data_IF_930014450718
#
_entry.id   IF_930014450718
#
_cell.length_a   1.000
_cell.length_b   1.000
_cell.length_c   1.000
_cell.angle_alpha   90.00
_cell.angle_beta   90.00
_cell.angle_gamma   90.00
#
_symmetry.space_group_name_H-M   'P 1'
#
loop_
_entity.id
_entity.type
_entity.pdbx_description
1 polymer ?
#
# COMPACT_ATOMS: atom_id res chain seq x y z
N UNK A 1 23.43 2.44 -7.75
CA UNK A 1 21.78 2.15 -6.58
C UNK A 1 21.80 3.36 -6.31
N UNK A 2 20.83 4.18 -6.53
CA UNK A 2 20.66 5.93 -6.73
C UNK A 2 20.48 6.24 -5.29
N UNK A 3 20.21 5.19 -4.05
CA UNK A 3 20.26 5.57 -2.69
C UNK A 3 21.54 5.44 -2.13
N UNK A 4 22.13 4.85 -2.73
CA UNK A 4 24.23 4.77 -1.67
C UNK A 4 24.56 6.01 -2.65
N UNK A 5 24.08 6.40 -3.94
CA UNK A 5 24.59 7.99 -4.23
C UNK A 5 24.30 8.96 -3.16
N UNK A 6 23.39 9.00 -2.89
CA UNK A 6 22.54 9.52 -2.07
C UNK A 6 23.12 10.23 -0.58
N UNK A 7 23.55 8.21 0.31
CA UNK A 7 24.13 8.17 1.12
C UNK A 7 25.46 8.68 0.93
N UNK A 8 25.94 8.52 -0.02
CA UNK A 8 27.82 9.31 0.17
C UNK A 8 27.74 10.79 -0.53
N UNK A 9 26.72 11.57 -1.07
CA UNK A 9 26.61 12.76 -0.62
C UNK A 9 25.93 13.11 1.03
N UNK A 10 25.46 12.37 1.42
CA UNK A 10 25.13 13.16 2.73
C UNK A 10 26.38 12.97 3.53
N UNK A 11 27.20 11.81 3.32
CA UNK A 11 28.71 12.05 3.93
C UNK A 11 29.82 13.08 3.94
N UNK A 12 29.85 13.24 2.37
CA UNK A 12 30.27 13.95 1.88
C UNK A 12 30.25 15.63 2.60
N UNK A 13 29.03 16.19 2.09
CA UNK A 13 28.59 17.42 3.17
C UNK A 13 28.21 17.80 4.17
N UNK A 14 28.52 16.32 4.83
CA UNK A 14 27.68 16.36 6.55
C UNK A 14 26.06 16.37 7.08
N UNK A 15 25.40 17.36 5.76
CA UNK A 15 24.35 17.43 6.07
C UNK A 15 23.36 17.66 4.93
N UNK A 16 22.51 17.01 4.22
CA UNK A 16 21.57 16.73 3.69
C UNK A 16 20.03 16.70 3.48
N UNK A 17 19.41 17.39 2.70
CA UNK A 17 18.05 17.22 2.74
C UNK A 17 17.23 16.37 1.31
N UNK A 18 16.42 15.80 2.17
CA UNK A 18 15.89 14.77 1.19
C UNK A 18 14.37 14.58 1.38
N UNK A 19 13.82 14.22 0.27
CA UNK A 19 12.21 13.52 0.66
C UNK A 19 12.28 11.58 0.62
N UNK A 20 11.98 11.59 1.69
CA UNK A 20 11.73 10.20 1.75
C UNK A 20 10.78 9.82 2.89
N UNK A 21 10.08 8.68 2.79
CA UNK A 21 9.14 8.19 3.86
C UNK A 21 10.19 7.61 5.01
N UNK A 22 10.01 8.19 6.47
CA UNK A 22 10.36 8.00 7.40
C UNK A 22 9.29 6.93 8.69
N UNK A 23 9.73 6.51 9.05
CA UNK A 23 9.22 5.25 10.21
C UNK A 23 10.12 5.12 11.12
N UNK A 24 9.55 5.29 12.51
CA UNK A 24 10.57 5.18 14.21
C UNK A 24 9.91 3.66 14.16
N UNK A 25 10.24 3.20 15.29
CA UNK A 25 10.51 1.85 15.53
C UNK A 25 11.37 2.18 17.11
N UNK A 26 10.63 1.83 18.81
CA UNK A 26 11.36 1.68 19.95
C UNK A 26 11.98 0.43 19.77
N UNK A 27 13.57 0.93 19.75
CA UNK A 27 13.95 -0.41 20.44
C UNK A 27 14.27 -0.25 22.23
N UNK A 28 13.44 -1.46 22.81
CA UNK A 28 13.36 -1.03 23.95
C UNK A 28 14.39 -1.48 24.98
N UNK A 29 15.46 -2.34 24.11
CA UNK A 29 16.76 -2.87 24.73
C UNK A 29 17.85 -1.52 25.29
N UNK A 30 17.27 -1.00 24.33
CA UNK A 30 18.30 0.25 23.97
C UNK A 30 18.20 1.70 24.66
N UNK A 31 16.81 1.25 25.03
CA UNK A 31 15.53 2.41 25.23
C UNK A 31 15.66 3.68 24.26
N UNK A 32 15.47 3.21 23.01
CA UNK A 32 16.16 4.45 22.02
C UNK A 32 15.23 3.94 20.80
N UNK A 33 15.06 5.30 20.07
CA UNK A 33 13.73 5.22 19.11
C UNK A 33 15.12 5.27 17.52
N UNK A 34 14.55 4.29 16.84
CA UNK A 34 15.62 3.95 15.32
C UNK A 34 14.60 4.90 14.18
N UNK A 35 15.18 5.63 13.61
CA UNK A 35 14.00 6.02 12.25
C UNK A 35 14.76 4.88 11.01
N UNK A 36 13.72 4.57 10.37
CA UNK A 36 13.97 4.33 8.76
C UNK A 36 13.38 4.95 7.53
N UNK A 37 14.50 4.63 6.64
CA UNK A 37 14.62 5.79 5.43
C UNK A 37 14.17 4.74 4.40
N UNK A 38 13.01 4.52 3.61
CA UNK A 38 12.52 3.32 2.91
C UNK A 38 13.34 3.59 1.48
N UNK A 39 13.51 4.98 0.82
CA UNK A 39 14.14 5.32 -0.10
C UNK A 39 15.61 5.20 0.03
N UNK A 40 16.29 5.46 0.81
CA UNK A 40 17.79 5.83 1.05
C UNK A 40 17.86 4.15 1.44
N UNK A 41 16.72 3.51 1.71
CA UNK A 41 17.61 1.95 2.58
C UNK A 41 18.04 2.30 3.66
N UNK A 42 18.06 3.49 4.90
CA UNK A 42 19.16 3.39 5.77
C UNK A 42 17.67 2.70 7.22
N UNK A 43 17.99 2.25 7.77
CA UNK A 43 17.33 1.04 8.29
C UNK A 43 17.27 1.70 10.09
N UNK A 44 18.52 2.62 10.27
CA UNK A 44 19.04 2.40 11.67
C UNK A 44 19.64 3.81 11.61
N UNK A 45 18.87 5.25 11.55
CA UNK A 45 19.00 6.75 11.18
C UNK A 45 18.48 7.05 13.32
N UNK A 46 19.91 7.75 13.84
CA UNK A 46 19.71 8.54 14.99
C UNK A 46 18.71 9.38 14.78
N UNK A 47 17.33 9.75 16.03
CA UNK A 47 16.16 10.01 16.09
C UNK A 47 16.01 10.45 17.28
N UNK A 48 16.08 12.32 17.24
CA UNK A 48 15.55 12.41 19.21
C UNK A 48 14.10 12.25 19.41
N UNK A 49 14.22 12.17 20.84
CA UNK A 49 12.54 11.63 21.05
C UNK A 49 11.48 12.52 20.82
N UNK A 50 12.44 13.79 21.08
CA UNK A 50 11.63 15.05 20.32
C UNK A 50 10.56 15.07 19.52
N UNK A 51 11.47 14.80 18.33
CA UNK A 51 10.85 14.26 17.25
C UNK A 51 9.59 13.21 16.55
N UNK A 52 10.26 12.41 17.20
CA UNK A 52 9.21 11.40 17.69
C UNK A 52 7.93 11.76 18.44
N UNK A 53 7.72 12.65 19.40
CA UNK A 53 6.55 13.38 19.99
C UNK A 53 5.73 13.85 19.32
N UNK A 54 6.45 14.93 18.78
CA UNK A 54 5.96 15.88 17.64
C UNK A 54 5.09 15.54 16.44
N UNK A 55 5.68 13.91 15.83
CA UNK A 55 5.24 12.70 14.86
C UNK A 55 4.98 11.22 15.21
N UNK A 56 4.07 11.43 16.09
CA UNK A 56 3.71 9.83 16.14
C UNK A 56 2.97 9.19 15.15
N UNK A 57 2.43 9.78 14.11
CA UNK A 57 2.41 9.23 13.10
C UNK A 57 3.76 8.16 12.39
N UNK A 58 4.67 8.80 12.38
CA UNK A 58 5.88 7.55 11.95
C UNK A 58 5.76 6.20 12.72
N UNK A 59 5.58 6.33 13.86
CA UNK A 59 5.22 4.74 15.06
C UNK A 59 4.54 3.57 14.56
N UNK A 60 3.46 4.47 13.59
CA UNK A 60 2.17 4.15 12.75
C UNK A 60 1.89 3.61 11.49
N UNK A 61 3.59 3.40 10.49
CA UNK A 61 3.64 2.92 9.46
C UNK A 61 4.28 3.75 8.44
N UNK A 62 4.92 5.28 9.28
CA UNK A 62 5.84 6.04 8.71
C UNK A 62 4.73 7.20 7.82
N UNK A 63 5.37 8.03 7.53
CA UNK A 63 4.91 9.55 7.20
C UNK A 63 5.95 9.95 5.85
N UNK A 64 5.50 10.43 5.32
CA UNK A 64 6.02 11.35 3.66
C UNK A 64 6.68 12.63 4.43
N UNK A 65 7.73 12.91 4.38
CA UNK A 65 8.64 14.28 5.06
C UNK A 65 9.49 14.39 4.05
N UNK A 66 10.15 15.67 3.89
CA UNK A 66 10.86 16.66 3.67
C UNK A 66 12.01 16.28 5.24
N UNK A 67 12.87 15.88 5.06
CA UNK A 67 13.84 15.33 5.89
C UNK A 67 15.93 16.19 6.21
N UNK A 68 15.66 16.85 7.02
CA UNK A 68 17.25 17.41 7.25
C UNK A 68 18.33 15.97 7.83
N UNK A 69 18.89 15.26 7.00
CA UNK A 69 19.85 14.35 7.40
C UNK A 69 21.25 14.47 7.55
N UNK A 70 21.51 14.74 9.16
CA UNK A 70 23.59 15.24 9.06
C UNK A 70 24.30 13.46 9.84
N UNK A 71 25.30 13.53 8.84
CA UNK A 71 26.67 12.52 9.03
C UNK A 71 27.10 12.99 10.47
N UNK A 72 27.24 11.98 11.19
CA UNK A 72 28.28 12.35 12.08
C UNK A 72 28.72 11.07 12.46
N UNK A 73 30.33 10.76 11.90
CA UNK A 73 31.09 9.18 11.70
C UNK A 73 31.36 8.97 13.86
N UNK A 74 30.93 10.13 14.56
CA UNK A 74 31.81 9.89 16.01
C UNK A 74 30.20 9.47 17.04
N UNK A 75 29.28 9.65 15.91
CA UNK A 75 27.93 9.01 16.77
C UNK A 75 28.19 7.34 16.59
N UNK A 76 28.46 6.86 18.49
CA UNK A 76 28.56 5.53 18.77
C UNK A 76 27.38 4.88 19.34
N UNK A 77 26.94 3.45 19.58
CA UNK A 77 26.07 2.76 20.81
C UNK A 77 26.80 1.68 20.50
N UNK A 78 27.36 1.27 22.00
CA UNK A 78 27.81 0.24 22.19
C UNK A 78 29.19 0.35 21.46
N UNK A 79 29.40 -1.26 20.28
CA UNK A 79 30.80 -0.73 19.55
C UNK A 79 30.30 -0.88 17.70
N UNK A 80 29.47 -0.30 18.19
CA UNK A 80 28.39 -0.07 16.14
C UNK A 80 28.71 1.36 16.05
N UNK A 81 28.91 2.56 15.38
CA UNK A 81 28.73 3.21 14.57
C UNK A 81 27.77 3.54 13.33
N UNK A 82 26.66 4.37 14.26
CA UNK A 82 25.08 4.88 13.45
C UNK A 82 25.13 6.15 13.03
N UNK A 83 26.14 6.80 11.58
CA UNK A 83 26.15 7.95 11.30
C UNK A 83 25.40 8.85 11.10
N UNK A 84 23.94 8.01 10.74
CA UNK A 84 23.25 8.99 10.22
C UNK A 84 22.12 9.61 11.08
N UNK A 85 21.92 11.00 11.20
CA UNK A 85 21.23 11.62 12.56
C UNK A 85 20.56 12.41 11.54
N UNK A 86 18.84 12.34 12.37
CA UNK A 86 17.25 12.89 11.49
C UNK A 86 17.58 13.98 12.91
N UNK A 87 18.00 15.82 11.82
CA UNK A 87 17.87 16.74 12.50
C UNK A 87 16.55 17.35 12.57
N UNK A 88 15.77 17.23 11.49
CA UNK A 88 14.88 17.56 11.15
C UNK A 88 14.00 17.37 10.12
N UNK A 89 12.47 17.67 10.62
CA UNK A 89 11.10 16.65 9.90
C UNK A 89 10.31 18.06 9.65
N UNK A 90 9.95 17.79 8.39
CA UNK A 90 8.82 18.10 8.03
C UNK A 90 7.77 17.52 7.11
N UNK A 91 6.32 17.52 7.47
CA UNK A 91 5.76 16.58 6.74
C UNK A 91 5.40 17.23 5.43
N UNK A 92 5.01 16.44 4.47
CA UNK A 92 4.47 16.55 3.63
C UNK A 92 2.78 16.52 3.16
N UNK A 93 2.83 15.67 4.04
CA UNK A 93 1.43 14.80 4.47
C UNK A 93 0.78 16.29 5.17
N UNK A 94 -0.48 16.85 5.12
CA UNK A 94 -1.21 17.83 5.92
C UNK A 94 -1.24 17.15 7.36
N UNK A 95 -0.31 17.63 8.40
CA UNK A 95 -0.80 17.13 9.72
C UNK A 95 -2.27 17.42 10.53
N UNK A 96 -2.75 18.35 9.65
CA UNK A 96 -4.14 19.23 10.29
C UNK A 96 -4.85 18.47 9.53
N UNK A 97 -5.86 17.08 9.00
CA UNK A 97 -6.92 16.54 8.71
C UNK A 97 -7.82 17.07 9.66
N UNK A 98 -8.94 17.64 9.07
CA UNK A 98 -10.31 18.03 9.61
C UNK A 98 -11.16 17.54 9.03
N UNK A 99 -12.13 16.58 9.34
CA UNK A 99 -13.49 15.95 9.08
C UNK A 99 -14.33 16.85 8.36
N UNK A 100 -14.35 18.01 9.83
CA UNK A 100 -15.56 19.25 9.94
C UNK A 100 -15.72 19.97 8.57
N UNK A 101 -14.09 20.37 8.32
CA UNK A 101 -14.18 21.02 6.33
C UNK A 101 -14.25 20.20 6.15
N UNK A 102 -13.91 18.77 5.37
CA UNK A 102 -14.01 18.45 4.48
C UNK A 102 -15.58 17.90 3.96
N UNK A 103 -16.38 17.74 5.08
CA UNK A 103 -17.89 17.35 5.47
C UNK A 103 -18.87 18.89 4.77
N UNK A 104 -18.29 19.70 5.46
CA UNK A 104 -18.66 21.06 4.68
C UNK A 104 -18.46 21.70 3.51
N UNK A 105 -17.30 21.25 3.19
CA UNK A 105 -16.57 21.58 1.78
C UNK A 105 -17.85 20.72 0.85
N UNK A 106 -18.12 19.71 1.33
CA UNK A 106 -18.77 18.42 0.23
C UNK A 106 -19.81 19.23 0.27
N UNK A 107 -20.62 19.87 0.83
CA UNK A 107 -22.25 20.28 0.57
C UNK A 107 -21.93 21.56 -0.41
N UNK A 108 -21.04 21.96 -0.42
CA UNK A 108 -20.48 23.01 -1.82
C UNK A 108 -20.58 22.63 -3.43
N UNK A 109 -20.83 21.21 -3.37
CA UNK A 109 -20.16 20.01 -4.49
C UNK A 109 -21.55 19.52 -4.86
N UNK A 110 -21.79 19.52 -6.37
CA UNK A 110 -22.72 18.48 -6.58
C UNK A 110 -22.18 16.58 -6.27
N UNK A 111 -22.86 16.01 -6.85
CA UNK A 111 -22.75 14.64 -6.75
C UNK A 111 -21.45 14.28 -7.33
N UNK A 112 -21.49 14.95 -9.10
CA UNK A 112 -21.05 14.43 -9.88
C UNK A 112 -19.48 15.50 -10.14
N UNK A 113 -19.49 16.92 -9.44
CA UNK A 113 -18.29 17.56 -9.36
C UNK A 113 -17.51 16.97 -8.22
N UNK A 114 -18.46 16.45 -6.85
CA UNK A 114 -17.29 15.73 -6.25
C UNK A 114 -16.74 14.27 -6.72
N UNK A 115 -17.69 13.38 -7.21
CA UNK A 115 -16.70 12.53 -7.80
C UNK A 115 -15.61 12.47 -8.84
N UNK A 116 -16.05 13.83 -9.38
CA UNK A 116 -14.94 14.34 -10.64
C UNK A 116 -13.26 14.71 -9.66
N UNK A 117 -13.79 15.45 -8.30
CA UNK A 117 -12.43 15.87 -7.39
C UNK A 117 -12.06 14.59 -6.93
N UNK A 118 -13.08 13.79 -6.57
CA UNK A 118 -12.37 12.08 -5.91
C UNK A 118 -11.25 11.68 -7.19
N UNK A 119 -11.85 11.27 -8.20
CA UNK A 119 -11.30 11.15 -9.85
C UNK A 119 -10.33 11.71 -9.64
N UNK A 120 -9.87 13.18 -9.92
CA UNK A 120 -8.41 14.02 -9.99
C UNK A 120 -8.00 13.64 -8.63
N UNK A 121 -8.46 13.33 -7.58
CA UNK A 121 -7.34 12.85 -6.52
C UNK A 121 -6.50 11.44 -6.72
N UNK A 122 -7.41 10.68 -7.39
CA UNK A 122 -6.63 9.09 -8.10
C UNK A 122 -6.00 10.05 -9.15
N UNK A 123 -5.59 10.93 -10.16
CA UNK A 123 -5.02 11.05 -11.11
C UNK A 123 -5.26 10.83 -11.92
N UNK A 124 -6.67 10.53 -12.24
CA UNK A 124 -7.54 10.38 -13.35
C UNK A 124 -8.19 11.61 -14.08
N UNK A 125 -8.49 12.12 -15.18
CA UNK A 125 -9.10 13.56 -15.34
C UNK A 125 -10.23 12.95 -15.93
N UNK A 126 -11.36 12.89 -15.41
CA UNK A 126 -12.86 12.60 -15.69
C UNK A 126 -13.45 13.43 -16.81
N UNK A 127 -12.41 14.15 -17.54
CA UNK A 127 -13.48 14.99 -18.24
C UNK A 127 -12.63 14.50 -19.66
N UNK A 128 -11.46 13.38 -19.59
CA UNK A 128 -11.06 13.43 -21.31
C UNK A 128 -11.90 12.32 -21.65
N UNK A 129 -11.38 12.45 -23.05
CA UNK A 129 -12.54 11.26 -23.98
C UNK A 129 -12.54 9.81 -23.83
N UNK A 130 -13.20 9.41 -23.84
CA UNK A 130 -14.07 8.39 -23.35
C UNK A 130 -13.85 7.86 -22.01
N UNK A 131 -14.12 9.12 -21.30
CA UNK A 131 -14.86 8.70 -19.85
C UNK A 131 -16.29 8.73 -19.48
N UNK A 132 -16.41 7.46 -20.03
CA UNK A 132 -17.71 7.11 -19.33
C UNK A 132 -18.28 7.74 -18.31
N UNK A 133 -19.56 7.88 -18.07
CA UNK A 133 -19.97 7.67 -16.26
C UNK A 133 -19.75 5.97 -15.73
N UNK A 134 -20.16 5.00 -16.16
CA UNK A 134 -19.89 3.89 -15.78
C UNK A 134 -18.16 3.63 -15.12
N UNK A 135 -17.52 4.53 -16.38
CA UNK A 135 -16.07 4.14 -16.44
C UNK A 135 -15.88 4.99 -15.03
N UNK A 136 -16.12 5.95 -14.35
CA UNK A 136 -15.85 6.79 -13.57
C UNK A 136 -16.29 5.77 -11.85
N UNK A 137 -17.48 5.16 -12.00
CA UNK A 137 -17.86 4.66 -11.05
C UNK A 137 -16.73 3.53 -10.93
N UNK A 138 -15.97 2.57 -11.94
CA UNK A 138 -15.55 1.33 -11.96
C UNK A 138 -14.05 2.06 -11.10
N UNK A 139 -13.78 3.15 -12.21
CA UNK A 139 -12.57 3.82 -11.45
C UNK A 139 -12.41 4.10 -9.76
N UNK A 140 -13.68 4.70 -9.25
CA UNK A 140 -14.04 4.90 -8.27
C UNK A 140 -14.25 3.85 -6.84
N UNK A 141 -14.84 2.81 -7.64
CA UNK A 141 -14.62 1.34 -7.03
C UNK A 141 -13.55 1.13 -6.52
N UNK A 142 -11.95 1.07 -7.60
CA UNK A 142 -10.59 1.27 -7.14
C UNK A 142 -10.25 1.58 -5.28
N UNK A 143 -11.27 2.50 -5.29
CA UNK A 143 -10.74 3.66 -3.83
C UNK A 143 -10.97 2.46 -2.59
N UNK A 144 -12.51 1.65 -2.77
CA UNK A 144 -13.18 1.33 -1.70
C UNK A 144 -12.45 0.50 -0.94
N UNK A 145 -11.15 -0.82 -1.04
CA UNK A 145 -10.62 -1.19 -0.18
C UNK A 145 -9.75 -0.16 0.60
N UNK A 146 -9.26 1.26 -0.22
CA UNK A 146 -8.05 1.69 0.72
C UNK A 146 -8.96 2.94 2.12
N UNK A 147 -10.56 2.42 1.83
CA UNK A 147 -11.55 3.28 3.06
C UNK A 147 -11.98 2.57 3.97
N UNK A 148 -12.41 1.10 3.44
CA UNK A 148 -13.12 -0.10 3.99
C UNK A 148 -12.90 -0.93 4.34
N UNK A 149 -12.57 -1.57 6.00
CA UNK A 149 -11.76 -2.83 6.71
C UNK A 149 -12.55 -3.85 5.58
N UNK A 150 -11.72 -4.64 5.65
CA UNK A 150 -11.75 -6.09 4.72
C UNK A 150 -12.38 -6.28 3.68
N UNK A 151 -12.66 -5.19 2.80
CA UNK A 151 -12.94 -5.34 1.57
C UNK A 151 -12.12 -5.99 0.38
N UNK A 152 -12.50 -7.47 0.37
CA UNK A 152 -11.69 -8.06 -0.55
C UNK A 152 -12.53 -8.29 -2.06
N UNK A 153 -11.23 -7.74 -2.97
CA UNK A 153 -11.88 -7.67 -3.93
C UNK A 153 -11.12 -8.50 -5.38
N UNK A 154 -11.70 -8.91 -6.30
CA UNK A 154 -10.78 -8.82 -7.59
C UNK A 154 -10.98 -7.92 -8.49
N UNK A 155 -10.21 -7.65 -9.09
CA UNK A 155 -10.19 -7.31 -10.78
C UNK A 155 -9.76 -8.19 -11.56
N UNK A 156 -10.42 -7.81 -13.13
CA UNK A 156 -9.62 -8.89 -14.17
C UNK A 156 -9.88 -7.53 -15.55
N UNK A 157 -8.13 -7.24 -15.73
CA UNK A 157 -8.59 -6.23 -16.72
C UNK A 157 -7.22 -6.18 -17.85
N UNK A 158 -7.19 -5.44 -18.86
CA UNK A 158 -5.72 -5.59 -19.72
C UNK A 158 -4.99 -4.83 -19.14
N UNK A 159 -3.82 -5.59 -19.54
CA UNK A 159 -2.55 -4.85 -19.14
C UNK A 159 -2.61 -2.82 -19.40
N UNK A 160 -2.16 -2.61 -18.76
CA UNK A 160 -1.67 -0.88 -18.73
C UNK A 160 -3.17 -0.22 -18.46
N UNK A 161 -4.04 -1.11 -17.79
CA UNK A 161 -5.40 -0.27 -17.41
C UNK A 161 -5.27 0.30 -16.06
N UNK A 162 -3.77 0.33 -15.68
CA UNK A 162 -3.79 1.39 -14.26
C UNK A 162 -4.10 0.45 -12.99
N UNK A 163 -4.31 -0.67 -13.13
CA UNK A 163 -4.91 -1.77 -11.63
C UNK A 163 -3.88 -1.63 -10.50
N UNK A 164 -2.51 -1.72 -11.11
CA UNK A 164 -2.05 -1.67 -9.68
C UNK A 164 -0.75 -0.50 -8.98
N UNK A 165 -1.63 0.80 -10.21
CA UNK A 165 -1.01 2.12 -9.97
C UNK A 165 -1.74 2.63 -8.41
N UNK A 166 -2.86 2.12 -8.65
CA UNK A 166 -3.95 2.79 -7.41
C UNK A 166 -2.94 2.41 -6.20
N UNK A 167 -2.81 1.21 -6.21
CA UNK A 167 -2.42 0.75 -4.62
C UNK A 167 -0.76 0.60 -4.55
N UNK A 168 -0.15 0.98 -5.41
CA UNK A 168 1.31 1.58 -5.26
C UNK A 168 1.47 2.65 -5.03
N UNK A 169 0.82 3.86 -5.53
CA UNK A 169 1.17 5.50 -5.58
C UNK A 169 0.30 5.82 -5.27
N UNK A 170 -1.17 5.82 -5.02
CA UNK A 170 -2.27 6.49 -4.28
C UNK A 170 -2.53 6.66 -2.83
N UNK A 171 -1.99 5.35 -2.11
CA UNK A 171 -1.97 6.04 -0.87
C UNK A 171 -0.61 5.08 -0.11
N UNK A 172 -0.23 5.77 1.02
CA UNK A 172 0.91 5.29 1.52
C UNK A 172 0.52 4.18 2.23
N UNK A 173 -0.37 3.80 3.04
CA UNK A 173 -1.16 2.67 3.39
C UNK A 173 -1.65 1.42 2.82
N UNK A 174 -1.38 1.52 1.61
CA UNK A 174 -1.50 0.15 0.42
C UNK A 174 -0.20 -0.37 0.37
N UNK A 175 -0.45 -2.03 0.25
CA UNK A 175 1.14 -2.57 -0.60
C UNK A 175 0.76 -3.23 -1.56
N UNK A 176 1.35 -2.86 -2.33
CA UNK A 176 1.73 -4.27 -3.55
C UNK A 176 2.61 -5.58 -3.24
N UNK A 177 1.60 -6.88 -3.19
CA UNK A 177 2.69 -7.84 -3.81
C UNK A 177 3.19 -8.48 -4.74
N UNK A 178 4.44 -8.74 -5.58
CA UNK A 178 4.00 -9.47 -6.87
C UNK A 178 5.60 -10.21 -6.73
N UNK A 179 5.49 -11.33 -7.47
CA UNK A 179 6.12 -12.25 -7.71
C UNK A 179 7.23 -13.29 -6.85
N UNK A 180 6.32 -14.15 -5.91
CA UNK A 180 6.97 -15.21 -5.46
C UNK A 180 7.18 -14.39 -3.93
N UNK A 181 6.27 -13.35 -3.33
CA UNK A 181 7.10 -12.44 -2.40
C UNK A 181 5.97 -12.82 -1.06
N UNK A 182 4.73 -13.85 -1.07
CA UNK A 182 3.87 -13.74 -0.46
C UNK A 182 3.77 -14.87 0.21
N UNK A 183 4.51 -15.29 1.53
CA UNK A 183 4.65 -16.54 2.66
C UNK A 183 3.65 -15.87 3.55
N UNK A 184 3.42 -17.01 4.72
CA UNK A 184 2.05 -16.91 5.57
C UNK A 184 3.20 -16.13 6.42
N UNK A 185 4.50 -15.98 6.61
CA UNK A 185 5.78 -15.47 7.62
C UNK A 185 5.43 -13.91 7.22
N UNK A 186 5.70 -13.27 5.97
CA UNK A 186 5.45 -11.97 5.29
C UNK A 186 4.29 -11.66 5.09
N UNK A 187 2.84 -12.03 4.77
CA UNK A 187 1.43 -12.02 4.79
C UNK A 187 1.02 -11.51 6.40
N UNK A 188 0.77 -12.88 7.04
CA UNK A 188 0.39 -12.86 8.45
C UNK A 188 0.88 -12.46 9.29
N UNK A 189 2.10 -13.86 10.52
CA UNK A 189 2.78 -13.51 11.42
C UNK A 189 3.97 -14.68 11.02
N UNK A 190 5.07 -13.54 11.38
CA UNK A 190 6.36 -14.89 11.66
C UNK A 190 6.68 -15.54 12.73
N UNK A 191 6.13 -16.69 12.73
CA UNK A 191 6.33 -17.27 13.88
C UNK A 191 7.77 -17.63 14.88
N UNK A 192 8.74 -17.15 13.86
CA UNK A 192 10.53 -17.72 14.96
C UNK A 192 10.25 -16.09 15.51
N UNK A 193 10.02 -14.97 15.27
CA UNK A 193 9.61 -13.94 16.56
C UNK A 193 8.50 -13.01 16.91
N UNK A 194 7.30 -13.47 16.14
CA UNK A 194 6.02 -13.07 16.63
C UNK A 194 5.70 -11.59 15.93
N UNK A 195 6.75 -11.62 14.96
CA UNK A 195 6.49 -10.31 14.00
C UNK A 195 5.08 -10.19 13.05
N UNK A 196 4.17 -9.24 13.12
CA UNK A 196 3.09 -9.26 12.44
C UNK A 196 3.57 -8.72 10.91
N UNK A 197 3.04 -9.76 9.79
CA UNK A 197 3.09 -9.18 8.40
C UNK A 197 1.84 -8.17 7.76
N UNK A 198 2.04 -8.23 6.17
CA UNK A 198 1.25 -6.88 5.68
C UNK A 198 0.36 -7.04 5.62
N UNK A 199 -0.24 -8.02 6.34
CA UNK A 199 -2.10 -7.81 6.58
C UNK A 199 -2.39 -7.02 8.19
N UNK A 200 -1.63 -7.42 9.26
CA UNK A 200 -1.46 -5.98 10.45
C UNK A 200 -0.71 -5.20 10.16
N UNK A 201 -0.48 -4.46 9.00
CA UNK A 201 0.02 -3.32 8.79
C UNK A 201 0.15 -2.21 8.32
N UNK A 202 -0.75 -2.66 7.24
CA UNK A 202 -1.55 -1.99 5.21
C UNK A 202 -3.10 -1.91 5.83
N UNK A 203 -3.69 -0.88 4.97
CA UNK A 203 -5.47 -1.13 5.03
C UNK A 203 -5.53 -1.74 3.63
N UNK A 204 -4.86 -1.91 2.97
CA UNK A 204 -5.21 -2.89 1.36
C UNK A 204 -3.74 -3.62 1.10
N UNK A 205 -3.84 -4.65 0.65
CA UNK A 205 -2.95 -5.39 0.32
C UNK A 205 -3.23 -5.99 -1.21
N UNK A 206 -2.83 -5.57 -2.19
CA UNK A 206 -2.97 -5.65 -3.90
C UNK A 206 -2.09 -7.00 -3.93
N UNK A 207 -2.35 -8.37 -4.33
CA UNK A 207 -1.48 -9.23 -5.20
C UNK A 207 -1.58 -8.98 -6.69
N UNK A 208 -0.64 -8.21 -6.94
CA UNK A 208 -0.50 -8.09 -8.77
C UNK A 208 0.21 -9.48 -9.41
N UNK A 209 -0.64 -9.93 -10.48
CA UNK A 209 -0.25 -11.17 -11.04
C UNK A 209 -0.81 -12.23 -10.07
N UNK A 210 -1.88 -12.43 -9.41
CA UNK A 210 -1.86 -13.80 -8.11
C UNK A 210 -2.03 -15.00 -9.26
N UNK A 211 -0.83 -15.38 -9.33
CA UNK A 211 -0.40 -16.83 -10.25
C UNK A 211 0.08 -17.73 -8.90
N UNK A 212 0.39 -19.20 -9.76
CA UNK A 212 0.97 -20.35 -8.96
C UNK A 212 2.52 -19.66 -7.98
N UNK A 213 2.93 -18.99 -8.36
CA UNK A 213 4.13 -18.50 -7.49
C UNK A 213 4.04 -17.75 -6.24
N UNK A 214 2.76 -16.89 -6.76
CA UNK A 214 2.31 -16.51 -5.13
C UNK A 214 2.06 -17.13 -3.85
N UNK A 215 1.28 -18.34 -4.67
CA UNK A 215 0.61 -19.04 -3.36
C UNK A 215 1.27 -20.57 -3.45
N UNK A 216 2.26 -20.58 -3.41
CA UNK A 216 3.97 -21.46 -3.22
C UNK A 216 3.54 -21.93 -2.01
N UNK A 217 3.29 -21.01 -1.11
CA UNK A 217 3.15 -21.68 0.52
C UNK A 217 2.03 -22.10 0.82
N UNK A 218 1.47 -23.50 1.58
CA UNK A 218 0.55 -23.75 1.27
C UNK A 218 -0.09 -23.57 1.99
N UNK A 219 0.34 -22.46 3.45
CA UNK A 219 -0.48 -22.17 4.90
C UNK A 219 -1.18 -20.49 3.91
N UNK A 220 -0.52 -20.51 2.83
CA UNK A 220 -1.41 -19.18 2.75
C UNK A 220 -3.01 -19.13 2.28
N UNK A 221 -3.10 -19.60 1.18
CA UNK A 221 -4.58 -19.85 0.64
C UNK A 221 -5.39 -20.14 2.00
N UNK A 222 -5.26 -21.11 2.98
CA UNK A 222 -5.99 -21.31 3.81
C UNK A 222 -6.51 -20.17 4.99
N UNK A 223 -4.75 -19.32 5.33
CA UNK A 223 -4.60 -18.04 5.81
C UNK A 223 -5.68 -17.06 5.20
N UNK A 224 -5.43 -16.67 4.47
CA UNK A 224 -6.32 -16.18 3.23
C UNK A 224 -7.68 -16.12 3.79
N UNK A 225 -8.58 -17.82 3.48
CA UNK A 225 -9.71 -17.41 3.93
C UNK A 225 -10.23 -17.68 5.13
N UNK A 226 -9.67 -17.25 6.44
CA UNK A 226 -9.77 -17.55 7.16
C UNK A 226 -9.96 -16.24 7.73
N UNK A 227 -9.19 -15.44 7.39
CA UNK A 227 -9.13 -14.04 7.46
C UNK A 227 -9.51 -13.16 7.01
N UNK A 228 -10.31 -13.58 5.85
CA UNK A 228 -11.24 -13.21 4.86
C UNK A 228 -12.70 -12.97 5.45
N UNK A 229 -13.36 -14.07 5.99
CA UNK A 229 -14.10 -14.63 6.55
C UNK A 229 -14.47 -13.62 8.02
N UNK A 230 -13.46 -13.75 8.84
CA UNK A 230 -13.42 -13.40 10.43
C UNK A 230 -12.69 -12.00 10.48
N UNK A 231 -12.06 -11.27 9.82
CA UNK A 231 -10.89 -10.27 9.99
C UNK A 231 -9.99 -10.20 11.25
N UNK A 232 -9.53 -11.80 11.07
CA UNK A 232 -8.77 -12.38 12.08
C UNK A 232 -7.88 -13.44 11.60
N UNK A 233 -6.36 -13.99 11.40
CA UNK A 233 -5.66 -14.74 11.57
C UNK A 233 -5.02 -15.26 12.69
N UNK A 234 -4.60 -16.71 12.72
CA UNK A 234 -3.66 -17.16 13.54
C UNK A 234 -2.74 -18.46 13.00
N UNK A 235 -1.59 -18.44 13.73
CA UNK A 235 -0.72 -19.67 12.87
C UNK A 235 -0.43 -20.43 13.90
N UNK A 236 -0.44 -21.84 13.59
CA UNK A 236 0.49 -22.63 14.56
C UNK A 236 1.89 -22.11 15.29
N UNK A 237 1.38 -22.23 16.63
CA UNK A 237 2.64 -21.76 16.95
C UNK A 237 2.32 -20.42 18.59
N UNK A 238 3.32 -19.88 19.05
CA UNK A 238 3.03 -19.06 19.98
C UNK A 238 2.48 -17.58 19.34
N UNK A 239 2.10 -16.78 18.98
CA UNK A 239 1.89 -15.82 18.70
C UNK A 239 0.13 -16.41 18.47
N UNK A 240 -0.62 -16.06 19.71
CA UNK A 240 -2.27 -16.24 19.81
C UNK A 240 -3.04 -15.11 18.49
N UNK A 241 -4.78 -15.44 18.11
CA UNK A 241 -5.33 -15.14 17.29
C UNK A 241 -4.99 -12.95 17.71
N UNK A 242 -4.72 -12.64 15.84
CA UNK A 242 -4.42 -11.54 15.89
C UNK A 242 -5.46 -10.52 14.62
N UNK A 243 -6.11 -10.02 14.87
CA UNK A 243 -7.14 -9.02 14.37
C UNK A 243 -6.52 -8.02 13.21
N UNK A 244 -6.89 -7.81 12.22
CA UNK A 244 -6.73 -6.83 11.49
C UNK A 244 -7.71 -6.35 10.63
N UNK A 245 -7.60 -5.47 9.95
CA UNK A 245 -8.38 -4.49 8.96
C UNK A 245 -8.00 -5.00 7.27
N UNK A 246 -6.89 -5.12 6.75
CA UNK A 246 -6.32 -5.05 6.03
C UNK A 246 -7.67 -5.48 4.53
N UNK A 247 -7.74 -4.63 3.44
CA UNK A 247 -8.50 -5.46 2.00
C UNK A 247 -7.43 -5.74 1.23
N UNK A 248 -7.99 -7.38 0.69
CA UNK A 248 -6.74 -7.80 -0.18
C UNK A 248 -7.56 -7.54 -1.39
N UNK A 249 -6.65 -7.34 -2.59
CA UNK A 249 -7.15 -6.79 -3.74
C UNK A 249 -6.17 -8.13 -4.66
N UNK A 250 -7.00 -9.03 -5.30
CA UNK A 250 -6.23 -9.67 -6.53
C UNK A 250 -6.24 -9.34 -7.66
N UNK A 251 -5.60 -8.69 -8.88
CA UNK A 251 -5.15 -8.56 -9.93
C UNK A 251 -4.97 -10.13 -10.67
N UNK A 252 -5.65 -9.60 -11.75
CA UNK A 252 -5.38 -10.69 -13.02
C UNK A 252 -5.37 -9.77 -14.17
N UNK A 253 -4.61 -10.06 -15.11
CA UNK A 253 -4.42 -9.96 -16.36
C UNK A 253 -5.63 -10.65 -17.44
N UNK A 254 -6.52 -10.03 -17.99
CA UNK A 254 -7.07 -10.86 -19.54
C UNK A 254 -6.38 -10.47 -20.34
N UNK A 255 -6.06 -11.57 -21.36
CA UNK A 255 -5.05 -11.38 -22.76
C UNK A 255 -6.17 -11.71 -24.48
N UNK A 256 -7.11 -12.21 -23.22
CA UNK A 256 -8.02 -12.65 -24.48
C UNK A 256 -9.62 -11.75 -24.00
N UNK A 257 -11.15 -11.39 -25.35
CA UNK A 257 -11.92 -10.62 -24.93
C UNK A 257 -12.94 -11.91 -24.10
N UNK A 258 -13.26 -11.24 -22.93
CA UNK A 258 -13.71 -11.53 -21.97
C UNK A 258 -14.82 -12.64 -22.75
N UNK A 259 -16.07 -12.36 -23.73
CA UNK A 259 -16.29 -13.18 -24.24
C UNK A 259 -15.93 -14.71 -24.30
N UNK A 260 -14.79 -14.58 -25.09
CA UNK A 260 -13.46 -15.76 -24.98
C UNK A 260 -13.37 -16.49 -24.18
N UNK A 261 -12.95 -15.95 -22.76
CA UNK A 261 -12.92 -16.67 -21.75
C UNK A 261 -13.92 -17.44 -21.22
N UNK A 262 -15.52 -16.86 -21.22
CA UNK A 262 -16.58 -17.38 -20.70
C UNK A 262 -17.15 -18.56 -21.51
N UNK A 263 -16.55 -18.51 -22.96
CA UNK A 263 -16.85 -19.95 -23.47
C UNK A 263 -16.11 -20.76 -23.19
N UNK A 264 -14.51 -20.43 -22.73
CA UNK A 264 -13.66 -21.76 -22.61
C UNK A 264 -13.11 -22.05 -21.21
N UNK A 265 -13.82 -20.97 -20.49
CA UNK A 265 -13.27 -21.32 -19.13
C UNK A 265 -14.52 -20.73 -18.02
N UNK A 266 -13.89 -19.88 -17.23
CA UNK A 266 -14.89 -19.22 -16.48
C UNK A 266 -14.13 -17.65 -15.66
N UNK A 267 -14.64 -16.79 -15.04
CA UNK A 267 -13.63 -15.37 -15.10
C UNK A 267 -12.38 -15.40 -14.00
N UNK A 268 -12.79 -16.54 -13.56
CA UNK A 268 -11.33 -16.81 -12.35
C UNK A 268 -10.29 -17.64 -13.10
N UNK A 269 -10.33 -17.88 -13.87
CA UNK A 269 -9.31 -18.94 -14.75
C UNK A 269 -8.15 -18.24 -14.62
N UNK A 270 -7.74 -16.38 -15.02
CA UNK A 270 -6.92 -15.98 -15.30
C UNK A 270 -5.87 -15.77 -13.50
N UNK A 271 -6.53 -16.49 -13.01
CA UNK A 271 -5.53 -16.75 -11.67
C UNK A 271 -5.31 -18.12 -11.39
N UNK A 272 -4.62 -17.92 -10.01
CA UNK A 272 -4.16 -19.43 -9.39
C UNK A 272 -5.09 -20.26 -9.83
N UNK A 273 -4.75 -21.60 -10.19
CA UNK A 273 -6.06 -22.96 -9.57
C UNK A 273 -6.19 -23.13 -8.37
N UNK A 274 -5.36 -22.31 -7.30
CA UNK A 274 -5.22 -22.70 -6.21
C UNK A 274 -6.46 -21.85 -5.26
N UNK A 275 -6.67 -20.72 -5.88
CA UNK A 275 -7.67 -19.99 -5.65
C UNK A 275 -9.12 -20.08 -6.43
N UNK A 276 -9.14 -20.31 -8.06
CA UNK A 276 -10.06 -20.02 -8.68
C UNK A 276 -10.74 -21.00 -9.17
N UNK A 277 -10.42 -22.35 -8.39
CA UNK A 277 -11.16 -23.85 -8.43
C UNK A 277 -11.17 -24.09 -7.04
N UNK A 278 -10.96 -22.98 -5.84
CA UNK A 278 -11.82 -23.00 -4.63
C UNK A 278 -12.80 -22.32 -4.24
N UNK A 279 -14.07 -22.93 -4.28
CA UNK A 279 -15.31 -22.28 -4.38
C UNK A 279 -15.33 -21.42 -2.80
N UNK A 280 -14.90 -21.87 -1.95
CA UNK A 280 -14.73 -21.26 -0.45
C UNK A 280 -14.14 -20.04 -1.05
N UNK A 281 -12.76 -19.75 -1.37
CA UNK A 281 -12.10 -18.82 -1.42
C UNK A 281 -13.15 -17.92 -2.25
N UNK A 282 -13.92 -18.01 -3.42
CA UNK A 282 -14.49 -17.49 -3.94
C UNK A 282 -15.34 -16.64 -3.83
N UNK A 283 -16.05 -17.70 -2.63
CA UNK A 283 -17.61 -17.03 -2.08
C UNK A 283 -16.87 -15.84 -0.65
N UNK A 284 -15.64 -16.08 -0.49
CA UNK A 284 -15.07 -14.97 0.68
C UNK A 284 -14.83 -13.15 -0.58
N UNK A 285 -15.02 -13.63 -2.06
CA UNK A 285 -14.50 -12.05 -2.25
C UNK A 285 -15.61 -11.36 -2.85
N UNK A 286 -15.83 -10.31 -1.80
CA UNK A 286 -16.87 -9.54 -1.73
C UNK A 286 -17.48 -8.42 -3.05
N UNK A 287 -16.36 -8.42 -3.71
CA UNK A 287 -16.48 -7.30 -5.34
C UNK A 287 -15.68 -7.87 -6.07
N UNK A 288 -16.23 -7.97 -7.13
CA UNK A 288 -15.75 -8.19 -8.47
C UNK A 288 -15.79 -6.76 -9.57
N UNK A 289 -14.72 -6.18 -9.87
CA UNK A 289 -14.59 -5.10 -10.70
C UNK A 289 -13.85 -5.72 -11.94
N UNK A 290 -14.96 -5.53 -13.00
CA UNK A 290 -14.75 -5.85 -14.88
C UNK A 290 -13.40 -4.85 -15.09
N UNK A 291 -12.54 -4.80 -14.66
CA UNK A 291 -11.40 -4.06 -15.29
C UNK A 291 -11.31 -4.12 -16.75
N UNK A 292 -12.08 -4.95 -17.50
CA UNK A 292 -11.99 -4.96 -19.46
C UNK A 292 -12.99 -3.96 -19.65
N UNK A 293 -13.67 -3.45 -18.76
CA UNK A 293 -14.21 -2.47 -19.69
C UNK A 293 -13.48 -0.90 -19.13
N UNK A 294 -12.41 -1.02 -17.76
CA UNK A 294 -11.88 0.31 -18.23
C UNK A 294 -10.22 0.69 -19.43
N UNK A 295 -10.77 1.40 -19.89
CA UNK A 295 -9.69 1.78 -21.23
C UNK A 295 -8.58 1.97 -20.31
N UNK A 296 -7.16 1.60 -21.79
CA UNK A 296 -5.98 1.63 -21.58
C UNK A 296 -5.70 3.34 -21.07
N UNK A 297 -4.93 3.54 -20.32
CA UNK A 297 -4.80 4.58 -20.09
C UNK A 297 -3.65 5.58 -20.88
N UNK A 298 -3.64 6.88 -21.31
CA UNK A 298 -3.07 7.71 -22.21
C UNK A 298 -2.47 8.50 -21.67
N UNK A 299 -1.74 9.29 -21.64
CA UNK A 299 -1.04 10.62 -20.92
C UNK A 299 -2.37 11.40 -21.20
N UNK A 300 -3.27 11.95 -22.18
CA UNK A 300 -4.35 12.63 -21.50
C UNK A 300 -5.20 12.40 -21.07
N UNK A 301 -5.42 10.81 -20.24
CA UNK A 301 -6.47 10.45 -19.33
C UNK A 301 -6.21 10.92 -17.65
N UNK A 302 -4.68 11.19 -17.68
CA UNK A 302 -4.09 12.29 -16.19
C UNK A 302 -4.22 13.30 -16.27
N UNK A 303 -4.87 13.72 -14.99
CA UNK A 303 -4.99 15.24 -14.78
C UNK A 303 -3.79 15.84 -14.41
N UNK A 304 -4.28 17.43 -15.13
CA UNK A 304 -3.14 18.32 -14.09
C UNK A 304 -4.17 19.47 -13.85
N UNK A 305 -5.26 18.69 -13.15
CA UNK A 305 -6.35 19.71 -12.36
C UNK A 305 -5.72 19.41 -11.34
N UNK A 306 -6.55 20.47 -9.61
CA UNK A 306 -6.30 19.50 -8.27
C UNK A 306 -7.23 18.91 -8.00
N UNK A 307 -6.66 18.15 -7.31
CA UNK A 307 -7.02 16.95 -6.42
C UNK A 307 -7.04 16.76 -5.09
N UNK A 308 -7.39 16.21 -4.45
CA UNK A 308 -7.01 16.34 -2.86
C UNK A 308 -5.68 15.24 -2.47
N UNK A 309 -4.77 15.78 -2.20
CA UNK A 309 -2.86 14.83 -2.03
C UNK A 309 -2.72 14.70 -0.73
#
# INVERSE_FOLDING_TARGET
>A
DESNVVQMKIKEEGSYKVIDKISVRLDASKDKYWAELSNLNIREANIAEELVVQHEKMMMGGIWAVIDIDYDSSMMIGNKIYPFVISKIRPIQLSNFSLERIVSARKEFTNEEWLNVLLRSGGYEPESEGMTERMKMLLLSRFIPLVENNFNMAELGPRSSGKSFVFKELSPYSMLVSGGQGTAASLFVNNSNGQIGAMGKWDAVCFDESTDELFKDKEVVPLMKDYMESGSFSRAGKSGEKSANASIILNGNINQPVETVLQTSHLFSPFSDKISEDTAFLDRIGFFLPGWEIMKFAPANFTNHIGFS
#
